data_IF_866528037129
#
_entry.id   IF_866528037129
#
_cell.length_a   1.000
_cell.length_b   1.000
_cell.length_c   1.000
_cell.angle_alpha   90.00
_cell.angle_beta   90.00
_cell.angle_gamma   90.00
#
_symmetry.space_group_name_H-M   'P 1'
#
loop_
_entity.id
_entity.type
_entity.pdbx_description
1 polymer ?
#
# COMPACT_ATOMS: atom_id res chain seq x y z
N UNK A 1 6.32 23.01 -12.97
CA UNK A 1 4.82 23.37 -12.23
C UNK A 1 5.03 24.78 -11.51
N UNK A 2 4.28 25.66 -11.93
CA UNK A 2 4.06 26.78 -11.36
C UNK A 2 2.56 27.06 -10.41
N UNK A 3 3.05 27.78 -9.36
CA UNK A 3 2.27 27.51 -8.06
C UNK A 3 0.48 27.95 -8.62
N UNK A 4 -0.11 28.13 -9.39
CA UNK A 4 -1.14 28.61 -9.68
C UNK A 4 -2.04 26.95 -10.31
N UNK A 5 -0.88 26.77 -11.07
CA UNK A 5 -1.25 25.16 -11.20
C UNK A 5 -1.34 24.12 -10.19
N UNK A 6 -0.36 24.14 -9.19
CA UNK A 6 -0.21 23.40 -8.42
C UNK A 6 -1.64 23.51 -7.04
N UNK A 7 -1.76 24.64 -6.82
CA UNK A 7 -3.31 24.81 -6.22
C UNK A 7 -4.18 24.11 -7.16
N UNK A 8 -4.52 24.46 -7.99
CA UNK A 8 -5.81 24.06 -8.86
C UNK A 8 -5.36 22.11 -8.80
N UNK A 9 -4.23 20.95 -8.91
CA UNK A 9 -4.24 19.91 -8.56
C UNK A 9 -4.74 19.68 -7.29
N UNK A 10 -4.14 20.20 -6.20
CA UNK A 10 -4.51 20.19 -4.66
C UNK A 10 -5.81 20.32 -4.65
N UNK A 11 -6.65 20.87 -5.12
CA UNK A 11 -8.14 21.37 -4.59
C UNK A 11 -8.85 20.08 -5.32
N UNK A 12 -8.15 19.26 -6.44
CA UNK A 12 -8.64 17.52 -7.05
C UNK A 12 -8.75 16.95 -6.46
N UNK A 13 -7.79 16.94 -5.34
CA UNK A 13 -6.94 15.72 -4.31
C UNK A 13 -7.79 15.84 -3.07
N UNK A 14 -8.72 16.56 -2.50
CA UNK A 14 -9.09 16.98 -1.24
C UNK A 14 -9.75 15.51 -0.62
N UNK A 15 -9.25 15.30 0.46
CA UNK A 15 -9.47 13.60 0.79
C UNK A 15 -8.43 12.46 -0.08
N UNK A 16 -7.85 12.73 -0.74
CA UNK A 16 -6.63 11.79 -1.19
C UNK A 16 -5.55 11.02 0.22
N UNK A 17 -5.80 11.72 1.02
CA UNK A 17 -5.45 10.78 2.37
C UNK A 17 -6.18 9.51 3.15
N UNK A 18 -7.53 9.97 2.68
CA UNK A 18 -8.53 8.83 3.09
C UNK A 18 -8.77 7.76 2.12
N UNK A 19 -7.99 7.97 1.15
CA UNK A 19 -8.18 7.31 -0.38
C UNK A 19 -6.96 5.97 0.08
N UNK A 20 -6.09 6.48 0.01
CA UNK A 20 -4.99 5.28 0.19
C UNK A 20 -5.33 4.28 0.99
N UNK A 21 -4.89 3.47 0.60
CA UNK A 21 -4.92 2.19 1.65
C UNK A 21 -3.52 0.79 2.00
N UNK A 22 -3.73 -0.19 2.62
CA UNK A 22 -2.78 -1.05 2.97
C UNK A 22 -3.09 -2.47 2.65
N UNK A 23 -2.79 -3.21 2.40
CA UNK A 23 -3.14 -4.48 1.61
C UNK A 23 -1.97 -5.48 2.17
N UNK A 24 -2.14 -6.33 2.91
CA UNK A 24 -1.28 -8.08 3.41
C UNK A 24 -1.57 -9.06 2.42
N UNK A 25 -0.48 -9.43 1.64
CA UNK A 25 -0.61 -10.87 1.28
C UNK A 25 -0.73 -11.92 1.89
N UNK A 26 -1.46 -12.96 1.72
CA UNK A 26 -1.55 -13.97 2.45
C UNK A 26 -0.04 -15.58 2.21
N UNK A 27 0.84 -14.73 3.03
CA UNK A 27 2.31 -15.51 3.31
C UNK A 27 2.70 -15.48 1.75
N UNK A 28 3.87 -16.45 1.99
CA UNK A 28 4.51 -16.84 0.74
C UNK A 28 3.59 -17.39 0.48
N UNK A 29 2.69 -17.90 -0.32
CA UNK A 29 2.00 -18.98 -1.34
C UNK A 29 3.93 -19.31 -1.84
N UNK A 30 3.62 -20.84 -1.38
CA UNK A 30 4.62 -22.02 -1.66
C UNK A 30 4.84 -22.11 -3.15
N UNK A 31 4.40 -21.19 -4.16
CA UNK A 31 4.19 -21.04 -5.85
C UNK A 31 5.73 -19.85 -6.17
N UNK A 32 6.58 -19.22 -5.10
CA UNK A 32 7.11 -18.15 -5.42
C UNK A 32 8.84 -18.38 -5.52
N UNK A 33 8.89 -19.86 -4.72
CA UNK A 33 10.34 -20.56 -4.80
C UNK A 33 10.61 -21.10 -6.20
N UNK A 34 11.56 -19.95 -6.95
CA UNK A 34 12.06 -20.85 -8.31
C UNK A 34 12.72 -22.11 -8.41
N UNK A 35 11.78 -22.96 -9.07
CA UNK A 35 12.53 -24.23 -9.06
C UNK A 35 13.95 -24.40 -9.36
N UNK A 36 15.34 -24.48 -8.35
CA UNK A 36 16.35 -24.89 -8.54
C UNK A 36 16.30 -26.12 -9.62
N UNK A 37 16.45 -26.08 -10.65
CA UNK A 37 17.30 -26.69 -11.37
C UNK A 37 15.89 -27.28 -12.86
N UNK A 38 16.14 -26.51 -14.02
CA UNK A 38 15.47 -26.97 -14.85
C UNK A 38 14.82 -26.19 -15.88
N UNK A 39 15.72 -25.61 -17.20
CA UNK A 39 15.70 -25.44 -18.44
C UNK A 39 14.13 -25.24 -18.96
N UNK A 40 13.76 -23.88 -19.28
CA UNK A 40 12.87 -23.44 -19.98
C UNK A 40 12.16 -23.29 -21.44
N UNK A 41 11.71 -23.02 -22.12
CA UNK A 41 10.59 -22.52 -21.92
C UNK A 41 8.66 -22.68 -22.23
N UNK A 42 8.14 -22.48 -21.60
CA UNK A 42 6.45 -22.65 -21.58
C UNK A 42 5.53 -21.32 -21.23
N UNK A 43 4.82 -20.39 -22.16
CA UNK A 43 3.66 -19.79 -21.72
C UNK A 43 2.88 -20.42 -20.78
N UNK A 44 2.49 -19.84 -20.16
CA UNK A 44 0.92 -20.02 -19.61
C UNK A 44 0.91 -18.40 -19.34
N UNK A 45 -0.58 -17.88 -19.96
CA UNK A 45 -1.12 -16.75 -20.05
C UNK A 45 -1.81 -17.04 -18.24
N UNK A 46 -1.45 -15.69 -17.89
CA UNK A 46 -2.85 -15.11 -16.67
C UNK A 46 -3.31 -15.72 -15.54
N UNK A 47 -2.27 -15.97 -14.04
CA UNK A 47 -2.75 -16.02 -12.77
C UNK A 47 -3.38 -14.68 -12.70
N UNK A 48 -4.64 -14.28 -12.54
CA UNK A 48 -4.86 -13.52 -11.82
C UNK A 48 -4.62 -13.47 -10.31
N UNK A 49 -4.44 -12.18 -10.01
CA UNK A 49 -3.28 -11.82 -9.06
C UNK A 49 -4.74 -11.92 -7.79
N UNK A 50 -5.15 -13.65 -7.15
CA UNK A 50 -5.00 -13.83 -5.96
C UNK A 50 -4.43 -13.51 -4.92
N UNK A 51 -4.02 -12.05 -4.83
CA UNK A 51 -3.43 -11.34 -3.49
C UNK A 51 -4.83 -11.94 -2.80
N UNK A 52 -4.96 -12.88 -2.44
CA UNK A 52 -5.39 -13.75 -0.61
C UNK A 52 -4.70 -12.94 0.38
N UNK A 53 -5.04 -12.95 1.79
CA UNK A 53 -6.13 -12.99 2.38
C UNK A 53 -6.71 -12.17 3.81
N UNK A 54 -5.98 -11.00 3.33
CA UNK A 54 -6.36 -9.64 4.50
C UNK A 54 -7.10 -8.49 3.84
N UNK A 55 -8.08 -8.38 4.57
CA UNK A 55 -8.96 -7.10 4.17
C UNK A 55 -8.36 -5.79 3.84
N UNK A 56 -8.47 -4.56 3.16
CA UNK A 56 -7.76 -3.44 3.04
C UNK A 56 -7.65 -2.46 4.54
N UNK A 57 -6.22 -2.11 5.05
CA UNK A 57 -6.29 -1.74 5.93
C UNK A 57 -6.58 -0.34 5.08
N UNK A 58 -7.43 0.58 5.82
CA UNK A 58 -7.76 2.03 6.16
C UNK A 58 -6.45 3.13 6.63
N UNK A 59 -6.14 3.93 6.38
CA UNK A 59 -5.06 4.91 6.99
C UNK A 59 -6.16 5.95 7.78
N UNK A 60 -5.50 5.64 9.46
CA UNK A 60 -5.77 6.68 10.16
C UNK A 60 -4.78 8.01 9.93
N UNK A 61 -5.42 9.56 9.55
CA UNK A 61 -4.72 10.29 9.00
C UNK A 61 -5.17 11.69 10.06
N UNK A 62 -3.65 12.25 10.73
CA UNK A 62 -3.91 13.24 11.35
C UNK A 62 -4.76 13.42 13.10
N UNK A 63 -4.12 12.44 13.89
CA UNK A 63 -5.06 11.94 15.06
C UNK A 63 -4.36 13.36 15.98
N UNK A 64 -3.39 13.79 15.34
CA UNK A 64 -2.59 14.78 17.08
C UNK A 64 -2.70 16.04 16.77
N UNK A 65 -3.55 16.54 15.52
CA UNK A 65 -3.50 17.87 15.26
C UNK A 65 -4.69 18.41 15.26
N UNK A 66 -5.02 19.32 16.16
CA UNK A 66 -6.61 20.42 15.63
C UNK A 66 -5.90 20.72 14.54
N UNK A 67 -7.45 20.78 13.65
CA UNK A 67 -7.09 21.39 12.59
C UNK A 67 -7.73 23.00 12.39
N UNK A 68 -6.98 23.24 12.53
CA UNK A 68 -7.40 25.12 11.92
C UNK A 68 -8.51 25.39 10.29
N UNK A 69 -8.38 24.51 10.25
CA UNK A 69 -8.97 24.37 8.72
C UNK A 69 -9.22 23.15 8.05
N UNK A 70 -10.35 22.55 8.01
CA UNK A 70 -10.52 21.23 7.02
C UNK A 70 -10.90 21.49 5.46
N UNK A 71 -10.86 22.54 4.80
CA UNK A 71 -10.82 22.84 3.48
C UNK A 71 -9.51 23.09 3.16
N UNK A 72 -8.74 23.03 3.32
CA UNK A 72 -7.28 22.50 2.60
C UNK A 72 -6.28 21.23 2.42
N UNK A 73 -6.00 20.98 1.37
CA UNK A 73 -4.99 19.81 1.51
C UNK A 73 -3.60 20.42 1.55
N UNK A 74 -3.35 19.61 2.54
CA UNK A 74 -2.08 20.14 3.19
C UNK A 74 -1.07 18.76 1.71
N UNK A 75 0.43 19.43 1.45
CA UNK A 75 0.91 19.08 0.86
C UNK A 75 1.82 17.78 1.26
N UNK A 76 1.76 17.79 2.83
CA UNK A 76 1.67 16.56 3.66
C UNK A 76 1.11 16.06 4.32
N UNK A 77 1.05 14.40 4.07
CA UNK A 77 -0.15 14.18 5.53
C UNK A 77 1.02 13.07 6.46
N UNK A 78 0.20 12.94 7.63
CA UNK A 78 1.07 11.95 8.72
C UNK A 78 -0.17 10.79 8.39
N UNK A 79 0.30 9.41 7.93
CA UNK A 79 -0.51 8.32 8.01
C UNK A 79 0.13 7.39 9.15
N UNK A 80 -0.93 6.59 9.39
CA UNK A 80 -1.19 5.69 10.57
C UNK A 80 -1.81 4.09 9.97
N UNK A 81 -1.19 3.30 9.59
CA UNK A 81 -1.98 2.20 9.73
C UNK A 81 -2.02 0.87 10.68
N UNK A 82 -2.90 0.55 10.90
CA UNK A 82 -3.68 -0.17 12.31
C UNK A 82 -3.21 -1.77 11.59
N UNK A 83 -2.16 -2.62 11.43
CA UNK A 83 -1.96 -3.83 11.26
C UNK A 83 -2.55 -4.72 12.24
N UNK A 84 -3.31 -5.91 12.55
CA UNK A 84 -3.62 -7.04 12.88
C UNK A 84 -2.18 -7.72 13.52
N UNK A 85 -2.12 -8.51 14.19
CA UNK A 85 -1.44 -8.99 15.34
C UNK A 85 -0.86 -10.39 13.68
N UNK A 86 -2.08 -10.91 12.99
CA UNK A 86 -2.16 -11.98 12.04
C UNK A 86 -1.09 -11.42 10.83
N UNK A 87 -1.82 -9.97 10.67
CA UNK A 87 -0.90 -9.03 9.38
C UNK A 87 0.07 -9.01 9.69
N UNK A 88 0.67 -8.78 10.88
CA UNK A 88 2.34 -8.52 10.98
C UNK A 88 3.52 -9.70 11.30
N UNK A 89 2.46 -10.94 11.90
CA UNK A 89 2.99 -12.06 11.54
C UNK A 89 3.36 -12.25 10.01
N UNK A 90 1.90 -12.60 8.88
CA UNK A 90 2.48 -12.76 7.60
C UNK A 90 3.48 -11.91 6.94
N UNK A 91 3.17 -10.20 7.44
CA UNK A 91 4.56 -9.63 7.17
C UNK A 91 5.82 -10.15 7.20
N UNK A 92 6.08 -10.45 8.59
CA UNK A 92 7.22 -11.21 9.40
C UNK A 92 7.85 -12.39 8.40
N UNK A 93 6.43 -13.68 7.79
CA UNK A 93 6.96 -14.44 7.04
C UNK A 93 7.09 -14.40 6.16
N UNK A 94 7.21 -13.54 5.17
CA UNK A 94 7.51 -12.84 3.72
C UNK A 94 6.35 -12.38 2.58
N UNK A 95 5.08 -12.01 3.62
CA UNK A 95 4.25 -11.84 2.88
C UNK A 95 4.38 -10.45 2.60
N UNK A 96 3.70 -10.29 0.36
CA UNK A 96 3.96 -9.35 -0.22
C UNK A 96 2.82 -8.06 0.82
N UNK A 97 3.62 -6.94 0.42
CA UNK A 97 2.48 -5.84 0.79
C UNK A 97 1.91 -5.04 0.11
N UNK A 98 0.73 -4.87 -0.59
CA UNK A 98 0.23 -3.44 -1.42
C UNK A 98 -0.03 -2.28 -0.88
N UNK A 99 -0.13 -1.22 -1.54
CA UNK A 99 -0.11 -0.22 -0.99
C UNK A 99 -1.23 0.63 -2.66
N UNK A 100 -1.99 1.76 -2.24
CA UNK A 100 -2.58 1.79 -2.93
C UNK A 100 -3.49 2.84 -2.67
N UNK A 101 -4.24 3.63 -3.57
CA UNK A 101 -4.86 5.02 -3.79
C UNK A 101 -6.17 4.37 -4.43
N UNK A 102 -7.41 5.05 -4.20
CA UNK A 102 -8.46 4.71 -4.34
C UNK A 102 -9.10 5.82 -4.35
N UNK A 103 -8.80 7.17 -5.37
CA UNK A 103 -9.29 8.51 -4.94
C UNK A 103 -9.79 8.98 -6.68
N UNK A 104 -11.13 9.21 -6.82
CA UNK A 104 -11.89 9.92 -7.80
C UNK A 104 -10.95 10.49 -9.09
N UNK A 105 -10.22 11.19 -8.46
CA UNK A 105 -9.06 12.01 -9.54
C UNK A 105 -7.25 11.31 -9.75
N UNK A 106 -7.62 10.32 -8.82
CA UNK A 106 -6.14 9.69 -8.54
C UNK A 106 -6.36 8.11 -8.34
N UNK A 107 -6.05 7.46 -9.02
CA UNK A 107 -6.04 5.55 -8.72
C UNK A 107 -4.30 4.89 -9.14
N UNK A 108 -3.87 4.79 -8.31
CA UNK A 108 -2.44 3.95 -8.38
C UNK A 108 -2.80 2.72 -7.31
N UNK A 109 -2.00 1.61 -7.77
CA UNK A 109 -1.50 0.23 -6.93
C UNK A 109 -0.18 0.19 -6.97
N UNK A 110 0.37 -0.16 -6.47
CA UNK A 110 1.72 -1.21 -5.89
C UNK A 110 2.30 -1.98 -4.92
N UNK A 111 3.05 -2.75 -5.52
CA UNK A 111 3.44 -3.72 -4.39
C UNK A 111 4.85 -3.30 -4.34
N UNK A 112 4.98 -3.43 -2.48
CA UNK A 112 6.46 -2.76 -2.14
C UNK A 112 7.33 -4.04 -2.41
N UNK A 113 8.63 -3.56 -2.77
CA UNK A 113 9.77 -4.44 -2.83
C UNK A 113 10.22 -5.20 -2.10
N UNK A 114 10.69 -6.18 -2.10
CA UNK A 114 11.09 -7.12 -1.05
C UNK A 114 11.75 -6.52 0.00
N UNK A 115 12.75 -5.56 0.17
CA UNK A 115 13.84 -4.88 0.75
C UNK A 115 12.99 -3.71 1.76
N UNK A 116 11.80 -3.15 0.83
CA UNK A 116 11.13 -1.84 1.65
C UNK A 116 10.04 -2.75 2.52
N UNK A 117 9.92 -4.01 2.28
CA UNK A 117 8.61 -5.22 2.86
C UNK A 117 9.27 -5.23 4.64
N UNK A 118 10.86 -6.24 4.20
CA UNK A 118 11.90 -6.41 5.17
C UNK A 118 11.86 -5.30 6.10
N UNK A 119 12.30 -4.22 5.71
CA UNK A 119 12.80 -3.05 6.48
C UNK A 119 11.20 -2.42 7.62
N UNK A 120 10.08 -2.64 6.73
CA UNK A 120 9.13 -2.16 7.57
C UNK A 120 8.62 -3.70 8.42
N UNK A 121 8.71 -4.67 8.16
CA UNK A 121 8.74 -5.84 8.85
C UNK A 121 9.52 -6.21 10.19
N UNK A 122 10.48 -5.35 10.40
CA UNK A 122 10.98 -5.11 11.76
C UNK A 122 10.43 -3.84 12.27
N UNK A 123 10.00 -2.93 11.96
CA UNK A 123 9.23 -1.88 12.71
C UNK A 123 7.93 -2.21 13.54
N UNK A 124 7.66 -4.11 12.88
CA UNK A 124 6.42 -4.21 13.55
C UNK A 124 6.59 -4.77 14.93
N UNK A 125 5.95 -4.72 16.20
CA UNK A 125 5.83 -5.55 17.26
C UNK A 125 5.39 -7.04 16.83
#
# INVERSE_FOLDING_TARGET
PDEAERKIQLAKLIGIEKAIWVRVGAGPSQADTPPVGGSEPGLRARGADHFGDFARVAPIANEDLDRETADKTSSVHFLRFELTPEMCQAVKAGAAIRVGIDHPHYQAETTLAPATRDSLAADLA
#
